data_IF_055865762884
#
_entry.id   IF_055865762884
#
_cell.length_a   1.000
_cell.length_b   1.000
_cell.length_c   1.000
_cell.angle_alpha   90.00
_cell.angle_beta   90.00
_cell.angle_gamma   90.00
#
_symmetry.space_group_name_H-M   'P 1'
#
loop_
_entity.id
_entity.type
_entity.pdbx_description
1 polymer ?
#
# COMPACT_ATOMS: atom_id res chain seq x y z
N UNK A 1 9.38 -2.83 -11.24
CA UNK A 1 9.31 -1.46 -11.35
C UNK A 1 9.14 -0.46 -9.95
N UNK A 2 9.05 1.21 -10.56
CA UNK A 2 9.12 1.62 -9.44
C UNK A 2 7.51 1.65 -8.85
N UNK A 3 7.15 1.83 -7.57
CA UNK A 3 5.91 1.55 -6.66
C UNK A 3 5.09 3.16 -6.95
N UNK A 4 3.70 3.29 -7.30
CA UNK A 4 3.63 4.75 -7.45
C UNK A 4 3.83 5.68 -5.93
N UNK A 5 2.68 6.19 -5.71
CA UNK A 5 2.80 7.02 -4.55
C UNK A 5 2.05 6.19 -3.18
N UNK A 6 1.30 5.36 -3.54
CA UNK A 6 0.63 4.78 -2.47
C UNK A 6 1.29 3.25 -2.39
N UNK A 7 2.59 3.12 -2.75
CA UNK A 7 3.51 1.73 -2.54
C UNK A 7 2.91 1.07 -3.52
N UNK A 8 1.70 0.87 -4.27
CA UNK A 8 1.47 -0.23 -5.34
C UNK A 8 1.49 0.12 -6.80
N UNK A 9 0.69 0.06 -7.81
CA UNK A 9 1.08 0.35 -9.41
C UNK A 9 0.16 1.03 -9.84
N UNK A 10 0.10 1.97 -11.30
CA UNK A 10 -1.22 1.84 -11.62
C UNK A 10 -1.03 0.57 -13.09
N UNK A 11 -1.83 0.31 -13.30
CA UNK A 11 -2.29 -0.85 -14.19
C UNK A 11 -3.22 0.55 -15.65
N UNK A 12 -3.04 -0.47 -16.68
CA UNK A 12 -4.08 -0.05 -17.50
C UNK A 12 -5.44 -0.13 -17.15
N UNK A 13 -5.86 -1.14 -16.39
CA UNK A 13 -7.39 -1.57 -16.49
C UNK A 13 -7.99 -0.62 -15.17
N UNK A 14 -6.78 -1.03 -14.11
CA UNK A 14 -6.63 -0.62 -12.50
C UNK A 14 -5.67 0.14 -12.09
N UNK A 15 -5.81 0.69 -10.82
CA UNK A 15 -4.77 0.62 -10.12
C UNK A 15 -4.96 0.51 -8.66
N UNK A 16 -3.98 0.09 -7.72
CA UNK A 16 -3.79 -0.58 -6.69
C UNK A 16 -2.40 0.28 -5.58
N UNK A 17 -2.51 0.73 -4.21
CA UNK A 17 -2.10 1.27 -3.25
C UNK A 17 -2.04 0.40 -2.37
N UNK A 18 -1.06 0.24 -1.20
CA UNK A 18 -1.21 -0.40 -0.27
C UNK A 18 -0.92 0.04 1.11
N UNK A 19 -0.74 -0.21 2.39
CA UNK A 19 -0.03 0.26 3.30
C UNK A 19 0.28 -1.72 3.78
N UNK A 20 0.93 -1.45 4.97
CA UNK A 20 1.70 -3.31 5.55
C UNK A 20 -0.03 -4.04 5.80
N UNK A 21 -0.80 -2.98 6.10
CA UNK A 21 -2.27 -3.71 6.79
C UNK A 21 -3.17 -4.57 5.38
N UNK A 22 -2.90 -3.39 4.61
CA UNK A 22 -4.13 -3.38 3.47
C UNK A 22 -3.79 -3.10 2.09
N UNK A 23 -4.59 -3.32 1.07
CA UNK A 23 -4.44 -3.00 -0.30
C UNK A 23 -5.63 -2.74 -0.63
N UNK A 24 -5.29 -1.11 -1.21
CA UNK A 24 -6.85 -0.60 -1.54
C UNK A 24 -6.45 -0.79 -3.51
N UNK A 25 -7.83 -1.21 -4.16
CA UNK A 25 -7.88 -1.22 -5.76
C UNK A 25 -8.76 -0.56 -6.20
N UNK A 26 -8.21 0.18 -7.05
CA UNK A 26 -9.82 1.20 -7.97
C UNK A 26 -9.69 1.25 -9.36
N UNK A 27 -10.72 0.40 -9.69
CA UNK A 27 -11.47 0.36 -10.87
C UNK A 27 -12.17 1.70 -11.83
N UNK A 28 -12.10 2.21 -12.93
CA UNK A 28 -12.62 3.12 -13.65
C UNK A 28 -13.70 2.05 -13.98
N UNK A 29 -14.97 3.07 -13.48
CA UNK A 29 -16.37 2.09 -14.62
C UNK A 29 -17.21 3.40 -15.06
N UNK A 30 -18.18 3.08 -16.68
CA UNK A 30 -18.62 3.87 -16.84
C UNK A 30 -19.54 5.00 -15.88
N UNK A 31 -19.76 5.86 -16.42
CA UNK A 31 -20.55 6.94 -15.48
C UNK A 31 -21.75 6.58 -15.43
N UNK A 32 -22.21 6.67 -13.81
CA UNK A 32 -23.54 6.04 -13.46
C UNK A 32 -23.48 4.79 -13.26
N UNK A 33 -22.49 3.81 -12.96
CA UNK A 33 -22.83 2.49 -12.74
C UNK A 33 -23.20 2.24 -11.25
N UNK A 34 -23.88 1.77 -11.26
CA UNK A 34 -24.50 1.32 -9.83
C UNK A 34 -24.32 -0.21 -9.17
N UNK A 35 -24.07 -0.31 -8.19
CA UNK A 35 -23.93 -1.71 -7.36
C UNK A 35 -24.66 -2.69 -7.93
N UNK A 36 -25.35 -2.65 -8.16
CA UNK A 36 -26.53 -4.36 -8.36
C UNK A 36 -25.51 -4.55 -10.09
N UNK A 37 -25.03 -3.43 -10.87
CA UNK A 37 -24.02 -4.16 -11.63
C UNK A 37 -22.64 -4.40 -11.52
N UNK A 38 -22.20 -4.59 -10.29
CA UNK A 38 -21.09 -4.82 -10.47
C UNK A 38 -21.26 -6.39 -9.50
N UNK A 39 -19.99 -7.36 -10.22
CA UNK A 39 -19.87 -8.52 -9.52
C UNK A 39 -18.34 -8.08 -9.45
N UNK A 40 -18.93 -8.90 -7.69
CA UNK A 40 -17.35 -9.03 -6.85
C UNK A 40 -17.69 -10.40 -6.18
N UNK A 41 -16.71 -11.08 -6.22
CA UNK A 41 -16.54 -12.26 -5.31
C UNK A 41 -14.78 -12.13 -4.51
N UNK A 42 -14.81 -12.29 -3.45
CA UNK A 42 -13.46 -12.66 -2.76
C UNK A 42 -13.48 -13.88 -1.98
N UNK A 43 -12.15 -14.54 -2.52
CA UNK A 43 -11.95 -15.58 -1.75
C UNK A 43 -10.24 -15.15 -1.09
N UNK A 44 -9.94 -16.19 -0.01
CA UNK A 44 -9.00 -16.52 1.05
C UNK A 44 -7.61 -15.89 -0.18
N UNK A 45 -7.65 -16.72 -1.44
CA UNK A 45 -6.47 -16.36 -2.19
C UNK A 45 -6.92 -15.69 -3.70
N UNK A 46 -7.84 -15.29 -3.67
CA UNK A 46 -8.68 -14.95 -5.31
C UNK A 46 -9.62 -13.77 -5.51
N UNK A 47 -9.23 -12.92 -6.46
CA UNK A 47 -10.46 -11.93 -6.56
C UNK A 47 -10.71 -11.75 -7.61
N UNK A 48 -11.92 -12.02 -7.78
CA UNK A 48 -13.28 -11.65 -8.98
C UNK A 48 -13.84 -10.37 -9.18
N UNK A 49 -13.84 -9.24 -10.01
CA UNK A 49 -14.16 -7.92 -9.94
C UNK A 49 -14.48 -7.31 -11.48
N UNK A 50 -15.22 -6.93 -11.60
CA UNK A 50 -15.97 -6.47 -12.80
C UNK A 50 -17.38 -5.94 -12.93
N UNK A 51 -18.15 -6.09 -13.89
CA UNK A 51 -19.32 -5.22 -14.47
C UNK A 51 -20.55 -6.92 -14.75
N UNK A 52 -21.24 -7.55 -14.14
CA UNK A 52 -22.00 -8.00 -14.85
C UNK A 52 -22.90 -8.31 -16.07
N UNK A 53 -22.56 -9.57 -16.65
CA UNK A 53 -22.56 -9.59 -17.81
C UNK A 53 -21.28 -8.91 -19.37
N UNK A 54 -20.40 -8.49 -18.84
CA UNK A 54 -19.13 -8.26 -19.32
C UNK A 54 -17.74 -9.38 -19.05
N UNK A 55 -16.62 -9.30 -19.62
CA UNK A 55 -15.61 -10.06 -19.16
C UNK A 55 -15.40 -9.61 -17.34
N UNK A 56 -14.74 -10.55 -16.59
CA UNK A 56 -14.26 -9.51 -14.89
C UNK A 56 -12.98 -8.63 -15.52
N UNK A 57 -13.00 -7.93 -14.93
CA UNK A 57 -12.00 -6.58 -15.20
C UNK A 57 -10.47 -7.54 -14.30
N UNK A 58 -10.96 -8.32 -13.30
CA UNK A 58 -10.06 -8.77 -12.19
C UNK A 58 -10.34 -10.19 -12.22
N UNK A 59 -9.72 -11.46 -12.33
CA UNK A 59 -10.25 -12.49 -11.97
C UNK A 59 -8.83 -13.42 -12.27
N UNK A 60 -8.48 -13.60 -11.26
CA UNK A 60 -6.77 -13.98 -10.87
C UNK A 60 -6.41 -14.24 -9.18
N UNK A 61 -5.86 -15.40 -9.28
CA UNK A 61 -5.34 -15.47 -7.80
C UNK A 61 -3.90 -14.18 -7.25
N UNK A 62 -4.65 -14.22 -6.07
CA UNK A 62 -3.82 -12.94 -5.16
C UNK A 62 -2.46 -12.88 -4.95
N UNK A 63 -1.63 -12.19 -4.61
CA UNK A 63 -0.02 -12.40 -4.28
C UNK A 63 -0.34 -13.10 -2.86
N UNK A 64 -1.04 -13.04 -2.24
CA UNK A 64 -0.83 -13.36 -0.66
C UNK A 64 -2.29 -13.51 -0.16
N UNK A 65 -2.30 -14.26 0.88
CA UNK A 65 -3.53 -14.57 1.48
C UNK A 65 -4.57 -12.96 2.39
N UNK A 66 -5.94 -13.01 2.21
CA UNK A 66 -6.35 -11.94 2.62
C UNK A 66 -7.81 -12.71 3.92
N UNK A 67 -7.83 -11.76 4.85
CA UNK A 67 -8.84 -11.88 5.19
C UNK A 67 -10.15 -11.58 4.77
N UNK A 68 -11.28 -12.44 4.35
CA UNK A 68 -12.11 -12.22 3.81
C UNK A 68 -12.97 -11.63 3.91
N UNK A 69 -13.11 -12.15 5.34
CA UNK A 69 -14.19 -11.27 6.16
C UNK A 69 -14.47 -9.60 6.85
N UNK A 70 -13.13 -9.12 6.54
CA UNK A 70 -12.54 -8.05 6.41
C UNK A 70 -12.59 -7.23 5.39
N UNK A 71 -13.05 -7.91 3.83
CA UNK A 71 -12.57 -7.05 2.72
C UNK A 71 -13.82 -6.58 2.61
N UNK A 72 -13.75 -5.50 1.94
CA UNK A 72 -15.02 -4.75 1.56
C UNK A 72 -15.03 -3.91 0.36
N UNK A 73 -16.54 -3.47 -0.80
CA UNK A 73 -16.24 -2.81 -1.61
C UNK A 73 -17.18 -1.53 -2.12
N UNK A 74 -16.56 -0.52 -2.66
CA UNK A 74 -17.82 0.60 -2.63
C UNK A 74 -17.90 0.78 -4.19
N UNK A 75 -18.96 1.58 -4.19
CA UNK A 75 -18.38 2.62 -5.38
C UNK A 75 -18.74 3.89 -4.98
N UNK A 76 -17.53 4.74 -6.05
CA UNK A 76 -17.39 6.09 -5.69
C UNK A 76 -17.76 7.04 -6.49
N UNK A 77 -18.54 7.50 -6.60
CA UNK A 77 -19.61 8.66 -7.54
C UNK A 77 -20.11 8.13 -8.93
N UNK A 78 -20.42 7.02 -8.78
CA UNK A 78 -20.67 6.48 -10.09
C UNK A 78 -19.83 5.86 -11.33
N UNK A 79 -17.98 5.94 -11.00
CA UNK A 79 -17.74 5.87 -12.04
C UNK A 79 -16.38 5.29 -11.26
N UNK A 80 -16.38 4.77 -10.65
CA UNK A 80 -14.73 3.96 -9.52
C UNK A 80 -16.00 2.76 -8.41
N UNK A 81 -15.10 1.40 -9.15
CA UNK A 81 -15.14 0.41 -7.82
C UNK A 81 -13.93 0.66 -7.38
N UNK A 82 -14.38 0.63 -5.85
CA UNK A 82 -13.23 0.45 -4.78
C UNK A 82 -13.18 -0.47 -3.96
N UNK A 83 -12.20 -1.17 -3.72
CA UNK A 83 -12.23 -2.52 -3.21
C UNK A 83 -10.73 -2.78 -1.68
N UNK A 84 -11.65 -3.19 -0.88
CA UNK A 84 -10.40 -2.83 0.09
C UNK A 84 -10.45 -4.54 0.69
N UNK A 85 -9.10 -4.81 0.36
CA UNK A 85 -8.37 -6.06 0.80
C UNK A 85 -7.42 -5.67 2.03
N UNK A 86 -7.94 -6.57 3.25
CA UNK A 86 -7.15 -6.82 4.50
C UNK A 86 -6.12 -8.03 4.27
N UNK A 87 -5.16 -7.66 4.38
CA UNK A 87 -4.28 -8.95 4.50
C UNK A 87 -3.92 -9.83 5.54
N UNK A 88 -3.72 -10.99 5.39
CA UNK A 88 -3.53 -11.86 6.56
C UNK A 88 -2.19 -11.40 7.02
N UNK A 89 -1.11 -11.54 6.19
CA UNK A 89 0.01 -11.02 6.85
C UNK A 89 0.31 -9.73 6.58
N UNK A 90 0.24 -8.75 7.57
CA UNK A 90 0.30 -7.62 7.87
C UNK A 90 1.75 -7.13 8.22
N UNK A 91 2.56 -8.21 7.67
CA UNK A 91 4.06 -7.53 8.08
C UNK A 91 4.92 -7.40 6.15
N UNK A 92 4.02 -7.67 5.17
CA UNK A 92 4.83 -8.19 4.10
C UNK A 92 4.12 -6.79 3.04
N UNK A 93 5.22 -6.31 2.13
CA UNK A 93 4.54 -5.24 1.06
C UNK A 93 4.39 -6.81 0.15
N UNK A 94 3.40 -6.30 -0.89
CA UNK A 94 3.02 -6.82 -2.14
C UNK A 94 3.68 -6.51 -3.03
N UNK A 95 4.64 -7.32 -3.74
CA UNK A 95 5.13 -7.08 -5.03
C UNK A 95 3.95 -6.75 -6.22
N UNK A 96 3.30 -7.32 -6.39
CA UNK A 96 1.41 -7.56 -7.52
C UNK A 96 0.43 -7.70 -6.64
N UNK A 97 -0.71 -7.19 -7.39
CA UNK A 97 -1.69 -7.55 -6.72
C UNK A 97 -2.04 -9.26 -6.92
N UNK A 98 -1.97 -9.27 -8.21
CA UNK A 98 -2.26 -10.48 -8.59
C UNK A 98 -1.20 -11.57 -9.22
N UNK A 99 -1.10 -12.61 -9.30
CA UNK A 99 0.20 -12.84 -9.71
C UNK A 99 0.16 -13.50 -11.06
N UNK A 100 1.07 -12.80 -11.56
CA UNK A 100 1.74 -13.10 -12.98
C UNK A 100 1.45 -11.79 -13.36
N UNK A 101 0.92 -10.60 -12.94
CA UNK A 101 0.86 -9.23 -13.11
C UNK A 101 2.36 -8.74 -12.76
N UNK A 102 3.34 -7.56 -13.89
CA UNK A 102 3.85 -7.09 -13.43
C UNK A 102 4.56 -6.71 -11.81
N UNK A 103 5.97 -6.79 -11.58
CA UNK A 103 6.23 -6.75 -10.24
C UNK A 103 6.58 -5.39 -10.22
N UNK A 104 6.38 -4.78 -8.90
CA UNK A 104 7.10 -3.43 -8.00
C UNK A 104 7.89 -3.56 -7.49
N UNK A 105 9.04 -2.55 -7.15
CA UNK A 105 10.38 -3.13 -6.30
C UNK A 105 10.50 -2.75 -4.84
N UNK A 106 9.58 -3.27 -4.10
CA UNK A 106 9.44 -3.36 -2.45
C UNK A 106 10.39 -2.59 -1.80
N UNK A 107 11.39 -2.84 -2.20
CA UNK A 107 13.13 -2.04 -1.45
C UNK A 107 12.63 -0.62 -1.78
N UNK A 108 11.95 -0.24 -2.34
CA UNK A 108 12.01 1.64 -2.60
C UNK A 108 10.24 1.66 -2.50
N UNK A 109 9.47 1.26 -1.16
CA UNK A 109 8.31 1.73 -0.83
C UNK A 109 8.24 2.37 0.69
N UNK A 110 7.65 3.30 0.62
CA UNK A 110 7.85 4.46 1.56
C UNK A 110 7.44 3.87 2.94
N UNK A 111 7.49 3.75 4.25
CA UNK A 111 6.27 3.46 5.16
C UNK A 111 5.67 4.82 5.41
N UNK A 112 4.55 4.38 6.16
CA UNK A 112 3.58 5.23 6.43
C UNK A 112 4.09 6.29 7.62
N UNK A 113 4.83 6.17 8.06
CA UNK A 113 5.56 7.23 9.59
C UNK A 113 6.75 7.43 8.53
N UNK A 114 7.36 7.65 7.68
CA UNK A 114 8.19 8.31 6.97
C UNK A 114 8.38 9.41 6.85
N UNK A 115 7.49 10.14 6.77
CA UNK A 115 7.21 11.66 7.24
C UNK A 115 7.64 12.43 8.50
N UNK A 116 8.75 12.77 8.78
CA UNK A 116 8.95 13.01 9.86
C UNK A 116 8.02 14.64 9.97
N UNK A 117 7.41 15.07 9.67
CA UNK A 117 6.22 16.35 9.80
C UNK A 117 5.10 15.62 10.55
N UNK A 118 4.56 14.58 10.01
CA UNK A 118 3.84 13.82 10.81
C UNK A 118 4.13 12.98 11.94
N UNK A 119 4.88 13.05 12.83
CA UNK A 119 5.08 12.74 14.22
C UNK A 119 5.06 14.17 15.41
N UNK A 120 4.44 14.06 16.29
CA UNK A 120 4.60 14.97 17.48
C UNK A 120 5.88 15.01 17.36
N UNK A 121 6.10 16.75 17.58
CA UNK A 121 7.55 17.14 18.17
C UNK A 121 8.21 16.33 19.08
N UNK A 122 8.16 14.98 20.07
CA UNK A 122 9.22 14.87 20.89
C UNK A 122 9.29 13.26 19.97
N UNK A 123 8.48 13.02 19.52
CA UNK A 123 8.73 12.03 18.36
C UNK A 123 9.59 11.99 17.54
N UNK A 124 9.39 13.24 16.99
CA UNK A 124 10.18 14.08 15.71
C UNK A 124 11.77 14.22 16.10
N UNK A 125 11.88 14.66 17.25
CA UNK A 125 12.96 15.24 17.80
C UNK A 125 13.83 13.73 18.04
N UNK A 126 13.44 12.98 18.23
CA UNK A 126 13.88 11.19 18.47
C UNK A 126 14.58 10.64 17.20
N UNK A 127 13.21 10.79 16.93
CA UNK A 127 13.75 10.17 14.88
C UNK A 127 14.78 10.90 14.26
N UNK A 128 15.21 11.95 14.06
CA UNK A 128 15.86 13.22 13.84
C UNK A 128 17.07 12.88 14.50
N UNK A 129 17.09 12.89 15.76
CA UNK A 129 18.72 12.31 16.31
C UNK A 129 19.10 10.94 16.01
N UNK A 130 18.02 9.82 16.01
CA UNK A 130 18.68 8.72 15.68
C UNK A 130 19.08 8.80 14.20
N UNK A 131 18.52 9.46 13.06
CA UNK A 131 18.65 9.47 11.47
C UNK A 131 20.29 9.88 11.74
N UNK A 132 20.14 11.19 12.92
CA UNK A 132 21.82 11.91 12.61
C UNK A 132 23.10 10.67 13.34
N UNK A 133 22.11 10.06 14.15
CA UNK A 133 23.61 9.62 14.80
C UNK A 133 23.71 8.13 13.69
N UNK A 134 22.88 7.75 13.45
CA UNK A 134 22.88 6.44 12.34
C UNK A 134 23.91 7.08 11.17
N UNK A 135 23.95 8.24 10.59
CA UNK A 135 24.64 9.24 9.45
C UNK A 135 26.14 9.15 10.30
N UNK A 136 26.54 9.78 11.53
CA UNK A 136 27.21 9.56 12.12
C UNK A 136 28.50 8.49 12.43
N UNK A 137 27.61 7.55 12.55
CA UNK A 137 28.33 6.36 12.87
C UNK A 137 28.80 6.02 11.53
N UNK A 138 28.24 6.03 10.81
CA UNK A 138 27.92 4.87 9.62
C UNK A 138 29.83 5.72 8.48
N UNK A 139 29.84 7.33 8.89
CA UNK A 139 30.75 7.67 8.49
C UNK A 139 32.33 8.15 9.04
N UNK A 140 32.22 7.55 10.35
CA UNK A 140 33.18 7.10 11.41
C UNK A 140 33.05 8.69 12.36
N UNK A 141 31.83 9.36 12.38
CA UNK A 141 32.08 10.44 13.19
C UNK A 141 31.35 10.50 15.03
N UNK A 142 31.23 11.43 15.66
CA UNK A 142 30.92 11.08 16.81
C UNK A 142 29.35 11.30 16.75
N UNK A 143 28.46 10.64 17.55
CA UNK A 143 27.08 11.04 17.91
C UNK A 143 26.78 11.96 18.44
N UNK A 144 25.24 12.49 18.74
CA UNK A 144 24.95 13.79 19.02
C UNK A 144 25.03 13.60 20.64
N UNK A 145 25.54 12.57 21.39
CA UNK A 145 25.31 12.32 22.95
C UNK A 145 27.24 12.58 23.27
N UNK A 146 28.00 12.02 21.94
CA UNK A 146 29.58 11.94 22.29
C UNK A 146 29.57 13.66 21.73
N UNK A 147 28.86 14.28 20.99
CA UNK A 147 29.15 15.71 20.70
C UNK A 147 29.10 16.42 21.83
N UNK A 148 27.57 16.71 22.61
CA UNK A 148 27.52 16.60 23.80
C UNK A 148 28.02 16.76 25.20
N UNK A 149 28.63 15.97 24.91
CA UNK A 149 29.79 15.45 26.09
C UNK A 149 31.55 16.46 26.01
N UNK A 150 31.22 16.49 24.67
CA UNK A 150 32.61 17.60 24.20
C UNK A 150 31.81 18.82 24.86
N UNK A 151 31.29 19.52 24.45
CA UNK A 151 31.03 20.84 24.39
C UNK A 151 30.36 20.99 26.23
N UNK A 152 30.27 20.28 26.71
CA UNK A 152 30.28 20.62 28.45
C UNK A 152 31.23 20.06 29.26
#
# INVERSE_FOLDING_TARGET
MRPNSGNGQDLEKYSWTQTLQEVTLSIPVPQGTKSRFVAYEVKKNHLKVGLKGQPPIIDGELYQSVRVDDCFWSIEDGKFISVLLTKHNQMEWWKCLIKGDPEIDTQKVEPENSKLSDLDPETRQTVEKMMFDQRQKSMGLPTSDEMQKQTA
#
